data_IF_010801336139
#
_entry.id   IF_010801336139
#
_cell.length_a   1.000
_cell.length_b   1.000
_cell.length_c   1.000
_cell.angle_alpha   90.00
_cell.angle_beta   90.00
_cell.angle_gamma   90.00
#
_symmetry.space_group_name_H-M   'P 1'
#
loop_
_entity.id
_entity.type
_entity.pdbx_description
1 polymer ?
#
# COMPACT_ATOMS: atom_id res chain seq x y z
N UNK A 1 -16.95 -6.08 -7.31
CA UNK A 1 -16.24 -7.54 -6.61
C UNK A 1 -15.95 -6.85 -4.88
N UNK A 2 -16.13 -7.49 -3.77
CA UNK A 2 -15.52 -7.10 -2.17
C UNK A 2 -14.94 -8.38 -1.76
N UNK A 3 -13.73 -8.17 -1.17
CA UNK A 3 -13.37 -9.07 -0.10
C UNK A 3 -13.29 -9.05 1.14
N UNK A 4 -14.40 -10.00 1.98
CA UNK A 4 -14.44 -10.04 3.16
C UNK A 4 -13.86 -11.21 4.16
N UNK A 5 -13.51 -11.96 3.66
CA UNK A 5 -12.90 -13.40 4.49
C UNK A 5 -11.41 -12.55 4.51
N UNK A 6 -10.97 -13.15 5.75
CA UNK A 6 -9.46 -13.31 6.18
C UNK A 6 -8.20 -14.07 4.83
N UNK A 7 -8.85 -14.89 4.75
CA UNK A 7 -8.09 -15.90 3.90
C UNK A 7 -7.87 -15.26 2.10
N UNK A 8 -9.03 -14.83 1.82
CA UNK A 8 -8.92 -13.88 0.56
C UNK A 8 -8.09 -12.58 0.37
N UNK A 9 -8.16 -12.10 1.48
CA UNK A 9 -7.18 -11.30 1.62
C UNK A 9 -5.93 -11.59 1.65
N UNK A 10 -5.37 -12.27 2.28
CA UNK A 10 -4.49 -12.75 2.36
C UNK A 10 -3.51 -13.85 1.41
N UNK A 11 -4.82 -14.45 0.21
CA UNK A 11 -4.81 -14.61 -1.19
C UNK A 11 -4.48 -13.49 -2.14
N UNK A 12 -4.68 -12.87 -1.78
CA UNK A 12 -4.84 -11.50 -2.77
C UNK A 12 -3.17 -10.82 -2.44
N UNK A 13 -2.62 -11.01 -1.26
CA UNK A 13 -1.58 -10.28 -1.03
C UNK A 13 -0.57 -11.08 -1.35
N UNK A 14 -0.61 -12.36 -0.92
CA UNK A 14 0.18 -13.50 -1.91
C UNK A 14 0.38 -13.56 -3.23
N UNK A 15 -0.47 -13.09 -3.74
CA UNK A 15 -0.87 -13.02 -5.48
C UNK A 15 0.00 -11.68 -5.68
N UNK A 16 0.03 -10.87 -4.88
CA UNK A 16 0.10 -9.70 -5.82
C UNK A 16 2.22 -9.35 -5.11
N UNK A 17 2.27 -9.95 -4.32
CA UNK A 17 3.63 -10.42 -3.37
C UNK A 17 4.91 -10.90 -4.36
N UNK A 18 3.63 -12.08 -4.79
CA UNK A 18 4.41 -13.16 -5.74
C UNK A 18 4.50 -12.26 -6.93
N UNK A 19 3.45 -12.24 -7.69
CA UNK A 19 3.43 -11.59 -9.10
C UNK A 19 3.87 -10.43 -9.58
N UNK A 20 4.19 -9.25 -8.18
CA UNK A 20 5.04 -7.87 -8.00
C UNK A 20 6.33 -9.26 -8.28
N UNK A 21 6.94 -9.89 -7.58
CA UNK A 21 8.15 -10.29 -7.97
C UNK A 21 8.88 -11.27 -8.66
N UNK A 22 8.18 -12.05 -9.10
CA UNK A 22 8.31 -12.59 -11.05
C UNK A 22 8.25 -11.97 -11.75
N UNK A 23 7.28 -10.49 -11.81
CA UNK A 23 8.01 -9.68 -13.03
C UNK A 23 8.90 -8.59 -12.80
N UNK A 24 8.88 -7.98 -11.67
CA UNK A 24 9.77 -6.79 -11.28
C UNK A 24 11.58 -7.50 -11.72
N UNK A 25 11.76 -9.03 -11.30
CA UNK A 25 13.04 -9.09 -11.18
C UNK A 25 13.64 -9.33 -12.55
N UNK A 26 12.86 -10.20 -13.31
CA UNK A 26 13.05 -10.28 -14.91
C UNK A 26 13.16 -8.79 -16.00
N UNK A 27 12.64 -7.49 -15.15
CA UNK A 27 12.29 -6.58 -15.85
C UNK A 27 13.69 -5.78 -15.40
N UNK A 28 14.16 -5.62 -13.87
CA UNK A 28 15.24 -5.16 -13.75
C UNK A 28 15.93 -6.10 -14.22
N UNK A 29 16.23 -7.17 -14.61
CA UNK A 29 17.55 -7.96 -15.51
C UNK A 29 17.59 -6.94 -16.96
N UNK A 30 16.35 -6.54 -17.04
CA UNK A 30 16.80 -6.30 -18.68
C UNK A 30 16.94 -4.79 -18.46
N UNK A 31 17.02 -3.99 -17.33
CA UNK A 31 17.02 -2.78 -16.96
C UNK A 31 16.31 -2.59 -15.50
N UNK A 32 17.65 -1.89 -14.46
CA UNK A 32 17.08 -1.78 -12.96
C UNK A 32 15.90 -0.71 -13.00
N UNK A 33 15.83 0.07 -13.51
CA UNK A 33 14.74 1.37 -13.20
C UNK A 33 13.07 0.67 -13.96
N UNK A 34 13.25 -0.15 -15.42
CA UNK A 34 12.07 -1.04 -15.63
C UNK A 34 11.47 -1.67 -14.47
N UNK A 35 12.51 -2.62 -14.15
CA UNK A 35 11.82 -3.45 -12.93
C UNK A 35 11.29 -2.26 -11.90
N UNK A 36 12.36 -1.68 -11.42
CA UNK A 36 11.71 -0.84 -10.31
C UNK A 36 10.68 0.35 -10.21
N UNK A 37 10.51 0.90 -11.60
CA UNK A 37 9.11 1.65 -11.79
C UNK A 37 8.51 0.51 -11.95
N UNK A 38 8.47 -0.33 -12.54
CA UNK A 38 6.98 -1.38 -12.65
C UNK A 38 6.38 -1.73 -11.28
N UNK A 39 7.63 -2.29 -10.03
CA UNK A 39 7.38 -2.91 -8.59
C UNK A 39 6.47 -1.14 -8.25
N UNK A 40 7.24 -0.40 -8.15
CA UNK A 40 6.88 1.02 -7.44
C UNK A 40 5.05 0.80 -7.64
N UNK A 41 4.58 0.99 -8.87
CA UNK A 41 3.24 1.36 -9.72
C UNK A 41 2.42 0.28 -9.26
N UNK A 42 2.90 -1.42 -9.39
CA UNK A 42 2.33 -2.68 -9.21
C UNK A 42 2.02 -2.35 -7.87
N UNK A 43 2.85 -1.73 -6.72
CA UNK A 43 2.51 -1.47 -5.21
C UNK A 43 1.08 -0.67 -4.76
N UNK A 44 1.81 0.62 -5.73
CA UNK A 44 0.65 1.39 -5.64
C UNK A 44 -0.86 0.53 -6.18
N UNK A 45 -0.81 0.40 -7.04
CA UNK A 45 -2.02 -0.76 -7.74
C UNK A 45 -2.79 -1.43 -7.10
N UNK A 46 -1.63 -2.23 -6.39
CA UNK A 46 -2.06 -3.26 -5.04
C UNK A 46 -2.97 -2.42 -4.16
N UNK A 47 -2.48 -1.54 -2.86
CA UNK A 47 -2.62 -1.01 -2.59
C UNK A 47 -4.15 -0.24 -2.58
N UNK A 48 -4.42 0.57 -3.97
CA UNK A 48 -6.17 1.25 -4.25
C UNK A 48 -5.90 0.16 -4.16
N UNK A 49 -6.25 -1.19 -4.94
CA UNK A 49 -7.55 -2.02 -4.98
C UNK A 49 -7.79 -2.46 -3.77
N UNK A 50 -6.95 -2.96 -3.17
CA UNK A 50 -7.18 -3.29 -1.42
C UNK A 50 -8.06 -2.58 -0.74
N UNK A 51 -7.64 -1.32 -0.75
CA UNK A 51 -8.14 -0.03 -0.18
C UNK A 51 -10.23 -0.26 -0.48
N UNK A 52 -9.47 -0.15 -2.07
CA UNK A 52 -11.51 -0.57 -2.53
C UNK A 52 -12.16 -1.22 -2.31
N UNK A 53 -11.73 -2.81 -2.67
CA UNK A 53 -12.22 -3.76 -2.55
C UNK A 53 -12.58 -4.82 -0.90
N UNK A 54 -11.44 -4.50 -0.21
CA UNK A 54 -11.60 -5.30 1.30
C UNK A 54 -12.24 -4.51 2.05
N UNK A 55 -13.27 -5.42 2.31
CA UNK A 55 -14.31 -4.86 3.48
C UNK A 55 -14.09 -5.37 4.98
N UNK A 56 -14.35 -4.95 5.84
CA UNK A 56 -14.35 -5.49 7.38
C UNK A 56 -15.31 -5.71 7.99
N UNK A 57 -15.58 -6.85 8.82
CA UNK A 57 -16.60 -7.40 9.54
C UNK A 57 -17.90 -6.30 10.54
N UNK A 58 -19.05 -6.81 9.47
CA UNK A 58 -20.06 -5.72 9.59
C UNK A 58 -20.07 -4.64 8.41
N UNK A 59 -18.87 -4.06 7.51
CA UNK A 59 -18.92 -3.14 6.79
C UNK A 59 -19.78 -3.23 5.61
N UNK A 60 -20.60 -2.51 5.41
CA UNK A 60 -21.21 -1.89 4.11
C UNK A 60 -21.09 -2.04 2.80
N UNK A 61 -21.20 -2.88 2.14
CA UNK A 61 -20.38 -2.95 0.47
C UNK A 61 -20.59 -1.70 -0.49
N UNK A 62 -21.05 -0.61 0.80
CA UNK A 62 -21.13 0.96 -0.52
C UNK A 62 -20.40 0.99 -1.12
N UNK A 63 -19.65 2.33 -1.87
CA UNK A 63 -18.56 2.90 -2.20
C UNK A 63 -18.12 3.44 -0.61
N UNK A 64 -17.10 3.63 -0.30
CA UNK A 64 -16.39 3.74 0.70
C UNK A 64 -15.96 5.62 0.39
N UNK A 65 -16.12 6.26 0.92
CA UNK A 65 -15.66 7.63 1.06
C UNK A 65 -14.12 7.07 0.49
N UNK A 66 -13.48 8.10 -0.16
CA UNK A 66 -12.20 8.29 -1.08
C UNK A 66 -10.99 8.40 0.59
N UNK A 67 -11.18 8.97 1.31
CA UNK A 67 -10.22 8.81 2.35
C UNK A 67 -10.12 7.61 3.38
N UNK A 68 -11.08 7.08 3.44
CA UNK A 68 -10.98 5.70 4.40
C UNK A 68 -10.15 4.63 3.68
N UNK A 69 -9.02 4.42 4.03
CA UNK A 69 -8.49 3.49 3.04
C UNK A 69 -8.44 1.72 4.11
N UNK A 70 -9.27 1.74 5.19
CA UNK A 70 -9.23 0.30 5.57
C UNK A 70 -10.42 0.60 6.81
N UNK A 71 -11.32 -0.43 7.51
CA UNK A 71 -12.31 -0.83 8.28
C UNK A 71 -11.97 -0.03 9.83
N UNK A 72 -10.97 -0.49 10.18
CA UNK A 72 -9.99 -0.46 11.74
C UNK A 72 -9.12 1.06 11.73
N UNK A 73 -9.22 1.75 12.98
CA UNK A 73 -8.09 2.36 13.06
C UNK A 73 -6.61 1.35 13.36
N UNK A 74 -6.77 1.08 14.10
CA UNK A 74 -5.49 -0.12 14.12
C UNK A 74 -5.12 -0.68 13.24
N UNK A 75 -6.05 -1.36 12.01
CA UNK A 75 -5.00 -1.63 10.66
C UNK A 75 -4.61 -0.42 9.87
N UNK A 76 -5.13 0.70 10.21
CA UNK A 76 -4.74 1.88 9.66
C UNK A 76 -3.14 2.40 9.89
N UNK A 77 -3.09 2.36 11.13
CA UNK A 77 -1.91 3.03 12.20
C UNK A 77 -1.26 1.53 11.82
N UNK A 78 -1.12 0.20 11.80
CA UNK A 78 -0.55 -0.88 11.64
C UNK A 78 -0.16 -0.59 10.07
N UNK A 79 -0.54 -0.41 8.99
CA UNK A 79 -0.30 -0.31 7.31
C UNK A 79 0.35 1.10 7.08
N UNK A 80 0.16 2.29 7.86
CA UNK A 80 1.22 3.78 8.18
C UNK A 80 2.01 3.44 8.69
N UNK A 81 2.40 2.94 9.62
CA UNK A 81 4.04 2.54 10.29
C UNK A 81 4.59 1.99 9.31
N UNK A 82 4.08 0.87 9.22
CA UNK A 82 4.97 -0.54 7.77
C UNK A 82 5.17 0.28 6.68
N UNK A 83 4.35 1.57 5.81
CA UNK A 83 4.33 2.50 4.77
C UNK A 83 5.35 3.03 4.61
N UNK A 84 5.26 3.73 6.03
CA UNK A 84 6.51 4.71 6.72
C UNK A 84 8.10 4.52 6.29
N UNK A 85 7.91 2.97 7.25
CA UNK A 85 9.01 2.51 7.49
C UNK A 85 9.87 2.19 6.26
N UNK A 86 8.87 1.72 5.34
CA UNK A 86 9.26 1.31 3.62
C UNK A 86 9.40 2.58 3.35
N UNK A 87 9.38 3.39 3.26
CA UNK A 87 9.53 5.14 2.46
C UNK A 87 10.69 5.05 3.04
N UNK A 88 11.03 5.84 4.28
CA UNK A 88 12.24 5.97 5.02
C UNK A 88 13.47 5.03 4.65
N UNK A 89 12.67 3.82 4.45
CA UNK A 89 13.68 3.02 4.34
C UNK A 89 14.47 2.74 2.46
N UNK A 90 13.30 2.97 2.16
CA UNK A 90 13.83 3.11 0.72
C UNK A 90 14.45 4.95 0.08
N UNK A 91 14.31 5.86 0.90
CA UNK A 91 14.77 6.86 0.88
C UNK A 91 16.26 6.69 1.47
N UNK A 92 16.75 5.87 2.21
CA UNK A 92 17.92 6.16 2.80
C UNK A 92 18.76 5.29 2.18
N UNK A 93 18.14 3.73 1.31
CA UNK A 93 18.70 3.14 0.25
C UNK A 93 18.83 3.64 -0.83
N UNK A 94 18.33 5.19 -1.33
CA UNK A 94 18.05 5.48 -2.39
C UNK A 94 20.21 5.76 -2.92
N UNK A 95 21.09 6.01 -1.87
CA UNK A 95 22.29 6.36 -2.02
C UNK A 95 23.18 5.15 -2.40
N UNK A 96 22.70 3.75 -2.27
CA UNK A 96 23.31 2.88 -2.40
C UNK A 96 23.22 2.02 -3.65
N UNK A 97 21.97 2.46 -5.07
CA UNK A 97 21.14 1.96 -5.92
C UNK A 97 21.68 2.80 -7.21
N UNK A 98 21.88 2.68 -8.46
CA UNK A 98 22.07 3.40 -9.72
C UNK A 98 21.32 4.46 -9.90
N UNK A 99 20.18 4.09 -9.66
CA UNK A 99 19.03 5.25 -10.52
C UNK A 99 19.01 5.77 -8.64
N UNK A 100 19.27 7.12 -8.45
CA UNK A 100 18.88 7.47 -6.86
C UNK A 100 17.13 8.16 -6.97
N UNK A 101 17.29 9.18 -7.69
CA UNK A 101 16.07 9.85 -8.00
C UNK A 101 14.60 8.71 -8.17
N UNK A 102 14.94 7.88 -9.16
CA UNK A 102 13.62 6.70 -8.69
C UNK A 102 13.89 6.09 -7.43
N UNK A 103 14.66 5.45 -7.20
CA UNK A 103 14.61 5.12 -5.59
C UNK A 103 13.73 6.26 -4.61
N UNK A 104 14.18 7.34 -4.80
CA UNK A 104 13.61 8.55 -4.27
C UNK A 104 12.30 8.58 -4.06
N UNK A 105 11.76 8.47 -5.81
CA UNK A 105 10.26 8.45 -5.79
C UNK A 105 9.54 7.58 -5.60
N UNK A 106 10.15 5.85 -5.27
CA UNK A 106 9.36 5.19 -4.42
C UNK A 106 9.24 5.16 -2.95
N UNK A 107 10.23 6.05 -2.77
CA UNK A 107 10.07 5.94 -1.43
C UNK A 107 9.09 7.35 -1.30
N UNK A 108 8.87 8.61 -1.58
CA UNK A 108 8.01 9.30 -1.76
C UNK A 108 6.69 8.35 -1.47
N UNK A 109 6.43 7.62 -2.83
CA UNK A 109 5.02 6.97 -2.86
C UNK A 109 4.58 6.50 -2.22
N UNK A 110 5.56 5.24 -0.96
CA UNK A 110 5.52 4.51 0.25
C UNK A 110 4.85 6.17 1.38
N UNK A 111 5.55 6.55 1.77
CA UNK A 111 5.40 7.97 2.26
C UNK A 111 4.08 8.66 2.03
N UNK A 112 3.42 8.44 0.88
CA UNK A 112 2.49 8.69 0.38
C UNK A 112 1.06 8.39 1.30
N UNK A 113 1.39 7.11 0.81
CA UNK A 113 0.52 5.50 1.25
C UNK A 113 0.31 5.62 2.86
N UNK A 114 1.63 5.95 3.40
CA UNK A 114 1.03 6.01 4.55
C UNK A 114 0.71 7.13 5.33
N UNK A 115 1.19 8.27 4.63
CA UNK A 115 -0.07 9.69 4.98
C UNK A 115 -1.60 9.50 4.43
N UNK A 116 -2.01 8.86 3.74
CA UNK A 116 -3.14 8.41 3.61
C UNK A 116 -4.30 7.23 4.77
N UNK A 117 -2.79 6.30 5.16
CA UNK A 117 -3.45 5.51 6.15
C UNK A 117 -3.66 6.30 7.49
N UNK A 118 -2.60 6.91 7.90
CA UNK A 118 -2.39 8.05 8.65
C UNK A 118 -4.27 8.72 8.83
N UNK A 119 -4.47 9.56 7.91
CA UNK A 119 -5.60 10.20 7.84
C UNK A 119 -6.72 9.52 7.71
N UNK A 120 -6.84 8.51 7.06
CA UNK A 120 -7.98 7.57 7.64
C UNK A 120 -8.08 6.82 8.89
N UNK A 121 -6.85 6.27 9.89
CA UNK A 121 -6.98 6.08 11.07
C UNK A 121 -7.87 7.44 11.93
N UNK A 122 -6.96 8.56 11.92
CA UNK A 122 -7.74 9.69 12.28
C UNK A 122 -9.39 10.19 12.01
N UNK A 123 -9.71 9.92 10.87
CA UNK A 123 -10.95 9.90 11.14
C UNK A 123 -12.31 8.94 11.08
N UNK A 124 -11.66 7.98 11.41
CA UNK A 124 -12.23 6.69 11.66
C UNK A 124 -12.06 6.92 13.33
N UNK A 125 -11.58 7.74 13.91
CA UNK A 125 -11.38 8.28 15.29
C UNK A 125 -12.24 8.66 15.83
N UNK A 126 -12.42 10.07 14.89
CA UNK A 126 -13.80 11.04 14.72
C UNK A 126 -14.77 10.83 15.36
N UNK A 127 -15.16 9.80 14.05
CA UNK A 127 -16.53 9.15 14.14
C UNK A 127 -16.61 8.15 15.16
N UNK A 128 -16.01 7.76 16.06
CA UNK A 128 -16.15 6.60 16.86
C UNK A 128 -16.52 7.46 17.99
N UNK A 129 -16.05 8.81 18.09
CA UNK A 129 -16.31 9.32 19.45
C UNK A 129 -17.51 10.07 19.29
N UNK A 130 -18.23 10.13 18.41
CA UNK A 130 -19.52 10.88 18.31
C UNK A 130 -20.40 10.42 17.92
N UNK A 131 -20.38 8.84 18.15
CA UNK A 131 -21.30 7.81 17.69
C UNK A 131 -22.07 7.76 18.78
#
# INVERSE_FOLDING_TARGET
MRIKTPAAKVGYLLVFVVGITLTAVPLAAIGYELGFAWATVALVAAVVVAARTFRGAGESDAPRPWWKMTSTRGSALLLSAFFLIQGVASSLGAFGVPDRTLALVGGVAALVIAAFYLHSALRVQQHAVTS
#
